data_IF_496485206956
#
_entry.id   IF_496485206956
#
_cell.length_a   1.000
_cell.length_b   1.000
_cell.length_c   1.000
_cell.angle_alpha   90.00
_cell.angle_beta   90.00
_cell.angle_gamma   90.00
#
_symmetry.space_group_name_H-M   'P 1'
#
loop_
_entity.id
_entity.type
_entity.pdbx_description
1 polymer ?
#
# COMPACT_ATOMS: atom_id res chain seq x y z
N UNK A 1 9.81 25.61 -5.38
CA UNK A 1 9.12 24.85 -6.26
C UNK A 1 8.62 23.55 -5.75
N UNK A 2 7.05 23.50 -5.56
CA UNK A 2 6.39 22.10 -5.25
C UNK A 2 6.64 21.32 -6.07
N UNK A 3 7.25 20.13 -5.93
CA UNK A 3 6.99 19.01 -6.90
C UNK A 3 6.14 18.14 -7.05
N UNK A 4 4.45 18.96 -7.04
CA UNK A 4 3.02 17.78 -7.22
C UNK A 4 2.49 18.37 -8.38
N UNK A 5 2.73 19.29 -9.19
CA UNK A 5 2.04 19.71 -10.06
C UNK A 5 2.59 18.60 -11.67
N UNK A 6 2.31 17.63 -11.92
CA UNK A 6 1.79 17.34 -13.24
C UNK A 6 1.42 16.11 -13.12
N UNK A 7 -0.47 16.03 -13.15
CA UNK A 7 -0.77 14.13 -13.72
C UNK A 7 -2.09 14.95 -12.92
N UNK A 8 -3.09 15.01 -14.28
CA UNK A 8 -4.64 15.28 -14.07
C UNK A 8 -5.24 16.06 -12.85
N UNK A 9 -5.44 17.80 -13.35
CA UNK A 9 -6.00 18.63 -13.03
C UNK A 9 -7.14 17.87 -12.91
N UNK A 10 -7.94 17.37 -12.05
CA UNK A 10 -9.42 17.52 -11.55
C UNK A 10 -9.90 18.48 -11.94
N UNK A 11 -10.91 19.00 -12.46
CA UNK A 11 -11.58 19.96 -12.80
C UNK A 11 -11.95 20.48 -11.47
N UNK A 12 -11.37 20.99 -10.30
CA UNK A 12 -11.21 20.97 -8.89
C UNK A 12 -12.63 20.85 -8.34
N UNK A 13 -13.59 19.62 -8.89
CA UNK A 13 -14.50 18.99 -8.21
C UNK A 13 -14.87 18.37 -7.39
N UNK A 14 -13.50 17.36 -7.06
CA UNK A 14 -13.50 17.00 -5.87
C UNK A 14 -13.77 15.51 -5.50
N UNK A 15 -13.83 14.88 -6.78
CA UNK A 15 -14.09 13.82 -7.37
C UNK A 15 -12.92 12.81 -8.05
N UNK A 16 -11.86 13.40 -8.15
CA UNK A 16 -11.07 12.30 -9.11
C UNK A 16 -10.68 10.85 -8.83
N UNK A 17 -10.91 10.32 -7.82
CA UNK A 17 -11.14 8.94 -7.72
C UNK A 17 -12.56 8.37 -8.23
N UNK A 18 -13.35 9.01 -7.91
CA UNK A 18 -14.99 8.52 -8.55
C UNK A 18 -15.03 9.04 -9.87
N UNK A 19 -14.56 9.80 -10.35
CA UNK A 19 -14.41 10.60 -11.74
C UNK A 19 -13.41 9.24 -12.71
N UNK A 20 -12.81 9.03 -12.49
CA UNK A 20 -11.21 8.24 -12.77
C UNK A 20 -11.96 7.07 -13.18
N UNK A 21 -12.42 6.39 -12.43
CA UNK A 21 -12.58 4.78 -11.88
C UNK A 21 -13.92 5.21 -12.91
N UNK A 22 -15.37 6.03 -12.49
CA UNK A 22 -16.32 5.89 -13.42
C UNK A 22 -15.62 5.59 -15.27
N UNK A 23 -15.27 6.66 -15.68
CA UNK A 23 -14.69 6.98 -17.00
C UNK A 23 -13.69 5.05 -17.20
N UNK A 24 -12.86 4.98 -16.25
CA UNK A 24 -12.38 3.54 -16.52
C UNK A 24 -13.62 2.41 -16.66
N UNK A 25 -14.95 2.63 -15.97
CA UNK A 25 -15.58 1.76 -16.19
C UNK A 25 -16.51 1.93 -17.58
N UNK A 26 -16.21 2.73 -17.83
CA UNK A 26 -16.76 2.99 -19.76
C UNK A 26 -15.58 2.60 -20.59
N UNK A 27 -14.48 2.09 -20.57
CA UNK A 27 -13.55 1.67 -21.39
C UNK A 27 -13.80 0.35 -21.85
N UNK A 28 -13.93 0.17 -22.94
CA UNK A 28 -13.65 -1.47 -23.94
C UNK A 28 -12.35 -2.48 -23.51
N UNK A 29 -11.88 -1.40 -23.92
CA UNK A 29 -10.27 -1.79 -23.57
C UNK A 29 -9.48 -1.65 -22.31
N UNK A 30 -9.28 -2.55 -21.27
CA UNK A 30 -8.66 -1.53 -19.68
C UNK A 30 -7.40 -2.79 -19.81
N UNK A 31 -6.41 -1.79 -18.93
CA UNK A 31 -5.27 -2.57 -18.52
C UNK A 31 -5.51 -3.90 -17.82
N UNK A 32 -4.60 -4.72 -17.46
CA UNK A 32 -4.84 -5.59 -16.32
C UNK A 32 -4.62 -5.60 -15.32
N UNK A 33 -3.73 -4.42 -14.98
CA UNK A 33 -3.24 -3.92 -13.39
C UNK A 33 -3.35 -2.48 -13.50
N UNK A 34 -3.94 -1.79 -12.24
CA UNK A 34 -4.06 -0.50 -12.38
C UNK A 34 -3.40 -0.07 -10.80
N UNK A 35 -2.52 0.78 -10.59
CA UNK A 35 -1.74 1.06 -9.65
C UNK A 35 -2.15 3.18 -8.94
N UNK A 36 -2.27 2.97 -7.66
CA UNK A 36 -2.73 4.53 -7.74
C UNK A 36 -2.02 4.65 -6.03
N UNK A 37 -1.03 5.87 -6.49
CA UNK A 37 0.07 6.35 -5.64
C UNK A 37 -0.69 7.72 -5.21
N UNK A 38 -1.76 8.26 -4.54
CA UNK A 38 -2.56 9.07 -4.07
C UNK A 38 -3.59 8.68 -2.99
N UNK A 39 -3.83 9.40 -1.96
CA UNK A 39 -4.78 9.27 -1.25
C UNK A 39 -5.15 10.05 -0.23
N UNK A 40 -6.16 10.08 0.57
CA UNK A 40 -6.63 11.37 1.78
C UNK A 40 -7.25 10.00 2.82
N UNK A 41 -7.36 11.11 4.28
CA UNK A 41 -7.92 10.63 5.21
C UNK A 41 -9.18 10.23 5.16
N UNK A 42 -10.19 9.38 5.05
CA UNK A 42 -11.22 8.92 5.23
C UNK A 42 -12.61 10.37 5.49
N UNK A 43 -11.80 10.18 6.45
CA UNK A 43 -12.96 11.98 7.15
C UNK A 43 -12.25 13.00 7.07
N UNK A 44 -11.62 13.33 6.41
CA UNK A 44 -11.29 14.58 5.10
C UNK A 44 -11.78 14.64 3.80
N UNK A 45 -11.96 13.48 2.93
CA UNK A 45 -12.27 13.28 1.84
C UNK A 45 -12.98 14.29 1.55
N UNK A 46 -14.57 14.88 1.54
CA UNK A 46 -14.93 16.48 0.99
C UNK A 46 -14.41 17.20 1.54
N UNK A 47 -13.49 17.32 2.39
CA UNK A 47 -13.06 18.75 2.81
C UNK A 47 -11.64 18.86 2.18
N UNK A 48 -10.57 17.56 2.12
CA UNK A 48 -9.29 17.70 1.92
C UNK A 48 -8.85 17.77 0.58
N UNK A 49 -7.78 17.27 -0.03
CA UNK A 49 -7.11 17.53 -1.30
C UNK A 49 -7.78 16.83 -2.48
N UNK A 50 -8.56 15.87 -2.15
CA UNK A 50 -9.54 15.28 -3.24
C UNK A 50 -10.57 15.98 -3.84
N UNK A 51 -11.33 17.02 -2.71
CA UNK A 51 -11.68 18.30 -2.58
C UNK A 51 -13.70 18.41 -2.28
N UNK A 52 -14.14 18.85 -2.89
CA UNK A 52 -15.51 19.20 -2.48
C UNK A 52 -16.37 18.01 -2.51
N UNK A 53 -16.36 17.08 -2.30
CA UNK A 53 -17.07 15.65 -2.25
C UNK A 53 -19.30 15.88 -1.58
N UNK A 54 -19.22 17.13 -1.09
CA UNK A 54 -20.23 17.34 -0.22
C UNK A 54 -21.47 18.14 -1.25
N UNK A 55 -21.48 18.54 -1.87
CA UNK A 55 -22.07 19.27 -3.13
C UNK A 55 -22.68 17.70 -3.74
N UNK A 56 -22.52 16.92 -3.89
CA UNK A 56 -22.59 15.77 -4.77
C UNK A 56 -22.85 14.43 -4.10
N UNK A 57 -22.50 14.10 -2.72
CA UNK A 57 -22.43 12.98 -1.91
C UNK A 57 -22.92 13.68 -0.94
N UNK A 58 -23.13 14.72 -0.16
CA UNK A 58 -23.34 14.98 1.26
C UNK A 58 -22.34 14.65 2.25
N UNK A 59 -21.71 13.78 2.07
CA UNK A 59 -20.75 13.08 3.04
C UNK A 59 -19.40 12.07 2.87
N UNK A 60 -18.76 12.03 3.45
CA UNK A 60 -17.77 10.72 3.19
C UNK A 60 -18.08 9.28 3.08
N UNK A 61 -19.11 9.32 3.94
CA UNK A 61 -19.28 8.09 3.71
C UNK A 61 -20.23 7.43 2.27
N UNK A 62 -20.64 8.57 2.14
CA UNK A 62 -22.04 7.86 0.71
C UNK A 62 -20.47 8.19 -0.47
N UNK A 63 -19.62 8.90 -0.20
CA UNK A 63 -18.95 9.06 -1.33
C UNK A 63 -17.53 7.62 -1.69
N UNK A 64 -17.29 7.56 -0.09
CA UNK A 64 -16.16 6.21 0.09
C UNK A 64 -17.42 4.54 -0.98
N UNK A 65 -18.68 4.77 0.14
CA UNK A 65 -19.52 3.65 -0.62
C UNK A 65 -19.50 3.86 -2.00
N UNK A 66 -20.13 4.80 -2.55
CA UNK A 66 -20.52 4.92 -3.81
C UNK A 66 -19.34 4.79 -5.00
N UNK A 67 -17.81 5.04 -4.27
CA UNK A 67 -16.38 5.00 -4.98
C UNK A 67 -16.52 3.38 -5.27
N UNK A 68 -16.50 2.75 -4.00
CA UNK A 68 -16.16 1.68 -3.26
C UNK A 68 -17.25 0.59 -4.38
N UNK A 69 -18.23 0.76 -4.87
CA UNK A 69 -19.10 0.09 -5.92
C UNK A 69 -18.44 0.32 -7.43
N UNK A 70 -17.78 1.65 -7.39
CA UNK A 70 -17.65 1.64 -9.12
C UNK A 70 -16.17 0.74 -8.70
N UNK A 71 -15.34 0.67 -7.72
CA UNK A 71 -13.96 -0.14 -7.55
C UNK A 71 -14.48 -1.84 -7.92
N UNK A 72 -15.78 -1.93 -7.11
CA UNK A 72 -16.12 -3.82 -7.08
C UNK A 72 -16.24 -3.92 -8.09
N UNK A 73 -17.20 -3.10 -9.46
CA UNK A 73 -17.13 -3.18 -10.66
C UNK A 73 -15.77 -3.55 -11.42
N UNK A 74 -15.26 -2.45 -11.40
CA UNK A 74 -13.87 -2.50 -12.04
C UNK A 74 -12.90 -3.97 -11.44
N UNK A 75 -12.85 -4.16 -10.76
CA UNK A 75 -12.12 -5.38 -10.71
C UNK A 75 -12.88 -6.80 -11.02
N UNK A 76 -14.32 -6.97 -10.55
CA UNK A 76 -15.14 -7.79 -11.31
C UNK A 76 -15.01 -8.30 -12.80
N UNK A 77 -14.62 -7.10 -13.46
CA UNK A 77 -13.97 -7.18 -14.78
C UNK A 77 -12.43 -7.72 -15.13
N UNK A 78 -12.21 -7.93 -14.15
CA UNK A 78 -10.84 -9.09 -14.09
C UNK A 78 -9.32 -8.01 -13.98
N UNK A 79 -9.66 -6.92 -13.25
CA UNK A 79 -8.66 -5.90 -13.15
C UNK A 79 -8.37 -5.97 -11.65
N UNK A 80 -6.75 -6.02 -11.76
CA UNK A 80 -6.05 -6.03 -10.50
C UNK A 80 -5.49 -4.45 -9.68
N UNK A 81 -6.49 -4.04 -9.04
CA UNK A 81 -6.06 -2.77 -8.39
C UNK A 81 -5.22 -2.83 -7.01
N UNK A 82 -4.27 -1.73 -7.11
CA UNK A 82 -3.44 -1.92 -6.28
C UNK A 82 -3.27 -0.12 -5.56
N UNK A 83 -3.40 -0.06 -4.39
CA UNK A 83 -3.64 1.39 -3.87
C UNK A 83 -2.26 1.69 -2.48
N UNK A 84 -1.64 2.96 -2.71
CA UNK A 84 -1.03 3.26 -1.53
C UNK A 84 -1.78 3.17 -0.39
N UNK A 85 -1.02 2.68 0.68
CA UNK A 85 -1.92 2.64 2.15
C UNK A 85 -1.52 4.21 2.63
N UNK A 86 -0.95 4.90 2.44
CA UNK A 86 -0.84 6.49 3.19
C UNK A 86 1.01 6.21 3.53
N UNK A 87 1.27 7.76 3.84
CA UNK A 87 2.85 7.90 3.88
C UNK A 87 2.72 8.59 5.71
N UNK A 88 1.30 8.94 6.65
CA UNK A 88 1.27 9.15 7.45
C UNK A 88 0.96 7.95 8.74
N UNK A 89 1.35 6.95 9.08
CA UNK A 89 0.72 6.08 9.62
C UNK A 89 -0.56 5.80 10.07
N UNK A 90 -0.58 4.92 11.62
CA UNK A 90 -2.07 5.08 11.69
C UNK A 90 -2.72 6.72 11.72
N UNK A 91 -2.10 7.59 12.36
CA UNK A 91 -2.32 8.91 12.57
C UNK A 91 -2.93 10.13 11.32
N UNK A 92 -2.44 9.52 10.28
CA UNK A 92 -3.22 9.72 8.72
C UNK A 92 -2.53 11.69 9.01
N UNK A 93 -2.36 11.85 7.61
CA UNK A 93 -1.82 12.93 6.92
C UNK A 93 -2.65 14.19 6.88
N UNK A 94 -1.98 15.33 7.74
CA UNK A 94 -2.81 16.52 8.01
C UNK A 94 -3.59 16.69 9.15
N UNK A 95 -3.35 15.46 10.24
CA UNK A 95 -3.58 15.51 11.00
C UNK A 95 -2.90 15.26 12.33
N UNK A 96 -1.40 16.23 12.00
CA UNK A 96 0.00 15.24 13.51
C UNK A 96 -0.36 15.96 13.97
N UNK A 97 -1.07 16.71 15.17
CA UNK A 97 -0.91 17.69 16.77
C UNK A 97 -0.34 17.01 17.27
N UNK A 98 0.80 16.43 17.38
CA UNK A 98 1.51 15.76 18.47
C UNK A 98 1.14 14.75 18.69
N UNK A 99 0.48 14.02 18.36
CA UNK A 99 -0.23 12.96 18.64
C UNK A 99 -1.74 12.92 19.17
N UNK A 100 -1.90 14.05 19.43
CA UNK A 100 -3.29 14.93 20.28
C UNK A 100 -4.29 13.70 20.05
N UNK A 101 -4.39 12.90 18.43
CA UNK A 101 -6.47 13.29 17.70
C UNK A 101 -6.12 11.92 18.96
N UNK A 102 -7.73 11.74 19.41
CA UNK A 102 -8.85 10.56 19.96
C UNK A 102 -8.80 9.45 19.06
N UNK A 103 -8.64 9.57 18.22
CA UNK A 103 -8.85 8.30 16.87
C UNK A 103 -7.97 8.37 15.72
N UNK A 104 -7.46 7.45 14.70
CA UNK A 104 -6.77 7.13 13.98
C UNK A 104 -7.58 7.22 12.25
N UNK A 105 -6.75 7.91 11.30
CA UNK A 105 -7.27 8.35 10.12
C UNK A 105 -6.42 7.43 8.97
N UNK A 106 -7.86 6.47 9.06
CA UNK A 106 -7.09 5.52 7.86
C UNK A 106 -7.42 6.22 6.51
N UNK A 107 -6.52 5.59 5.85
CA UNK A 107 -6.88 6.61 4.47
C UNK A 107 -7.42 5.71 3.05
N UNK A 108 -7.75 6.76 2.02
CA UNK A 108 -8.75 6.54 1.16
C UNK A 108 -7.86 6.83 -0.01
N UNK A 109 -7.56 5.71 -1.29
CA UNK A 109 -8.48 4.42 -1.47
C UNK A 109 -7.87 3.65 -0.90
N UNK A 110 -6.69 3.13 -0.51
CA UNK A 110 -6.48 2.54 0.59
C UNK A 110 -7.31 1.29 1.45
N UNK A 111 -8.30 2.15 2.31
CA UNK A 111 -9.18 1.30 2.94
C UNK A 111 -10.22 0.77 2.27
N UNK A 112 -10.36 0.70 1.02
CA UNK A 112 -11.21 0.02 -0.35
C UNK A 112 -10.65 -1.33 -0.35
N UNK A 113 -12.12 -2.05 -0.13
CA UNK A 113 -11.86 -3.52 0.75
C UNK A 113 -12.30 -4.68 -1.10
N UNK A 114 -11.92 -3.48 -1.98
CA UNK A 114 -12.28 -3.95 -3.40
C UNK A 114 -10.78 -4.06 -4.25
N UNK A 115 -9.76 -3.61 -3.53
CA UNK A 115 -8.47 -3.17 -4.33
C UNK A 115 -7.84 -3.46 -3.14
N UNK A 116 -6.45 -4.30 -3.68
CA UNK A 116 -5.08 -4.80 -3.00
C UNK A 116 -4.64 -3.27 -2.02
N UNK A 117 -4.86 -2.83 -1.17
CA UNK A 117 -3.96 -1.95 -0.33
C UNK A 117 -2.35 -2.42 0.29
N UNK A 118 -1.45 -1.44 -0.33
CA UNK A 118 -0.16 -1.72 -0.42
C UNK A 118 0.94 -1.04 0.65
N UNK A 119 1.11 -0.92 2.13
CA UNK A 119 1.88 -0.55 2.99
C UNK A 119 3.79 -0.35 2.18
N UNK A 120 4.05 0.28 3.12
CA UNK A 120 5.98 0.32 2.99
C UNK A 120 6.34 -0.26 4.01
N UNK A 121 7.72 -0.77 3.64
CA UNK A 121 8.83 -1.24 4.13
C UNK A 121 10.07 -0.61 3.61
N UNK A 122 11.02 -0.66 5.21
CA UNK A 122 12.47 -0.57 4.60
C UNK A 122 13.75 -1.40 5.11
N UNK A 123 14.43 -1.43 4.60
CA UNK A 123 15.78 -2.68 4.90
C UNK A 123 16.67 -1.39 5.79
N UNK A 124 16.85 -2.58 7.52
CA UNK A 124 18.44 -1.64 8.18
C UNK A 124 19.17 -2.66 7.76
N UNK A 125 19.81 -2.34 8.88
CA UNK A 125 21.85 -3.38 8.61
C UNK A 125 22.47 -3.46 7.20
N UNK A 126 21.79 -2.60 6.42
CA UNK A 126 21.93 -2.92 5.00
C UNK A 126 23.48 -2.96 4.61
N UNK A 127 23.61 -4.55 4.14
CA UNK A 127 25.00 -4.28 3.29
C UNK A 127 24.60 -4.05 1.81
N UNK A 128 25.78 -3.61 1.08
CA UNK A 128 26.23 -3.24 -0.21
C UNK A 128 26.40 -4.51 -1.02
N UNK A 129 26.12 -4.44 -2.22
CA UNK A 129 26.64 -5.26 -3.64
C UNK A 129 28.03 -4.13 -4.01
N UNK A 130 28.79 -4.99 -3.64
CA UNK A 130 30.39 -4.50 -4.65
C UNK A 130 30.75 -4.94 -5.44
N UNK A 131 29.80 -6.09 -6.40
CA UNK A 131 29.98 -6.41 -7.56
C UNK A 131 30.70 -5.62 -8.96
N UNK A 132 31.08 -5.80 -9.33
CA UNK A 132 31.61 -4.61 -10.89
C UNK A 132 30.40 -4.67 -11.84
N UNK A 133 29.57 -5.97 -11.90
CA UNK A 133 28.50 -6.21 -13.05
C UNK A 133 26.71 -5.88 -12.43
N UNK A 134 27.23 -4.41 -11.74
CA UNK A 134 25.66 -3.98 -11.19
C UNK A 134 25.30 -2.76 -12.44
N UNK A 135 24.10 -2.85 -12.54
CA UNK A 135 22.96 -1.73 -13.10
C UNK A 135 23.69 -0.36 -12.74
N UNK A 136 24.09 0.30 -13.72
CA UNK A 136 24.34 1.84 -13.72
C UNK A 136 23.88 2.75 -12.60
N UNK A 137 22.55 1.97 -12.55
CA UNK A 137 21.54 3.14 -10.83
C UNK A 137 22.32 2.74 -10.17
N UNK A 138 23.14 1.69 -10.15
CA UNK A 138 23.75 1.26 -8.45
C UNK A 138 25.32 1.72 -8.36
N UNK A 139 25.44 2.86 -9.29
CA UNK A 139 26.82 3.73 -9.03
C UNK A 139 26.47 5.21 -9.85
N UNK A 140 25.68 5.08 -9.45
CA UNK A 140 25.53 7.08 -10.22
C UNK A 140 25.66 7.91 -8.96
N UNK A 141 25.90 9.54 -9.51
CA UNK A 141 26.30 10.23 -8.53
C UNK A 141 24.85 11.31 -8.39
N UNK A 142 24.53 11.36 -7.37
CA UNK A 142 22.84 11.91 -6.81
C UNK A 142 23.31 12.96 -6.40
N UNK A 143 23.00 14.02 -7.28
CA UNK A 143 23.55 15.75 -6.90
C UNK A 143 22.40 16.07 -5.84
N UNK A 144 23.16 16.70 -4.73
CA UNK A 144 21.95 17.19 -3.65
C UNK A 144 22.17 18.95 -3.87
N UNK A 145 21.27 19.60 -3.49
CA UNK A 145 21.26 21.54 -3.46
C UNK A 145 22.14 21.86 -2.39
N UNK A 146 22.06 21.21 -1.23
CA UNK A 146 22.95 21.87 -0.20
C UNK A 146 23.45 21.19 0.84
N UNK A 147 23.93 19.80 0.22
CA UNK A 147 24.67 18.69 0.50
C UNK A 147 25.60 17.98 -0.28
N UNK A 148 26.49 17.60 -0.32
CA UNK A 148 27.75 16.87 -0.72
C UNK A 148 27.14 15.42 -1.86
N UNK A 149 27.14 15.31 -2.80
CA UNK A 149 26.76 14.18 -3.74
C UNK A 149 26.85 13.39 -2.93
N UNK A 150 25.83 12.56 -3.31
CA UNK A 150 25.98 10.86 -2.67
C UNK A 150 25.82 9.82 -3.74
N UNK A 151 27.21 8.74 -3.36
CA UNK A 151 26.75 7.34 -4.40
C UNK A 151 26.00 6.95 -4.53
N UNK A 152 24.71 6.62 -5.47
CA UNK A 152 23.40 5.47 -5.54
C UNK A 152 24.60 4.05 -4.92
N UNK A 153 23.94 3.39 -3.89
CA UNK A 153 24.36 1.74 -4.03
C UNK A 153 23.40 0.99 -3.88
N UNK A 154 23.05 -0.06 -4.92
CA UNK A 154 22.57 -1.33 -4.47
C UNK A 154 22.21 -2.22 -3.23
N UNK A 155 21.73 -2.06 -2.33
CA UNK A 155 21.52 -3.17 -1.22
C UNK A 155 21.46 -4.41 -1.91
N UNK A 156 22.82 -5.37 -1.23
CA UNK A 156 22.75 -6.67 -1.67
C UNK A 156 21.83 -7.55 -0.41
N UNK A 157 21.66 -6.88 1.04
CA UNK A 157 21.00 -7.75 1.86
C UNK A 157 20.56 -6.50 3.34
N UNK A 158 19.97 -7.22 3.97
CA UNK A 158 19.63 -6.21 5.31
C UNK A 158 18.24 -6.80 5.55
N UNK A 159 17.99 -6.81 7.07
CA UNK A 159 16.83 -6.62 7.69
C UNK A 159 15.36 -5.97 7.12
N UNK A 160 14.39 -6.24 6.86
CA UNK A 160 13.35 -5.70 6.26
C UNK A 160 12.57 -5.34 7.76
N UNK A 161 12.02 -4.46 7.65
CA UNK A 161 11.50 -3.82 8.78
C UNK A 161 10.23 -2.89 8.31
N UNK A 162 9.00 -2.59 9.15
CA UNK A 162 8.37 -1.50 8.64
C UNK A 162 8.70 0.05 9.37
N UNK A 163 8.59 0.72 7.90
CA UNK A 163 9.34 2.19 7.51
C UNK A 163 8.45 2.58 8.33
N UNK A 164 9.65 3.78 9.19
CA UNK A 164 9.50 5.00 10.08
C UNK A 164 10.09 6.21 9.45
N UNK A 165 9.94 7.16 10.33
CA UNK A 165 10.26 8.61 10.27
C UNK A 165 11.79 8.59 10.01
N UNK A 166 12.66 7.68 10.72
CA UNK A 166 13.71 7.93 11.07
C UNK A 166 14.95 8.32 9.72
N UNK A 167 14.61 6.82 9.16
CA UNK A 167 15.51 6.73 7.75
C UNK A 167 14.71 7.66 6.66
N UNK A 168 13.48 6.89 6.25
CA UNK A 168 12.73 7.17 5.14
C UNK A 168 12.09 8.50 5.16
N UNK A 169 11.61 8.94 6.27
CA UNK A 169 11.28 10.00 6.84
C UNK A 169 9.32 10.44 6.32
N UNK A 170 9.18 8.74 6.60
CA UNK A 170 7.66 8.82 6.34
C UNK A 170 7.46 6.96 7.04
N UNK A 171 6.11 7.03 7.36
CA UNK A 171 5.18 5.57 8.17
C UNK A 171 4.15 5.10 7.70
N UNK A 172 4.38 3.65 7.52
CA UNK A 172 3.66 2.92 6.64
C UNK A 172 2.17 3.32 7.32
N UNK A 173 1.13 3.70 6.04
CA UNK A 173 -0.15 4.01 6.63
C UNK A 173 -0.56 2.85 6.38
N UNK A 174 -1.94 2.45 8.09
CA UNK A 174 -2.55 0.94 8.11
C UNK A 174 -3.02 1.31 9.21
N UNK A 175 -4.21 0.40 9.37
CA UNK A 175 -5.14 0.61 10.41
C UNK A 175 -6.68 -0.21 10.22
N UNK A 176 -7.49 0.48 10.37
CA UNK A 176 -9.08 0.23 10.20
C UNK A 176 -9.91 1.40 9.33
N UNK A 177 -10.53 0.98 8.28
CA UNK A 177 -11.02 1.99 7.77
C UNK A 177 -12.76 2.56 8.68
N UNK A 178 -12.46 3.68 8.94
CA UNK A 178 -13.77 4.40 9.68
C UNK A 178 -15.12 3.65 9.07
N UNK A 179 -15.64 3.53 7.69
CA UNK A 179 -16.97 3.35 7.40
C UNK A 179 -17.43 2.16 7.01
N UNK A 180 -15.93 1.21 6.75
CA UNK A 180 -16.02 0.07 5.77
C UNK A 180 -16.00 -1.34 6.06
N UNK A 181 -16.98 -2.11 6.60
CA UNK A 181 -16.79 -3.18 7.52
C UNK A 181 -15.98 -4.54 7.09
N UNK A 182 -15.98 -5.04 8.19
CA UNK A 182 -14.51 -5.84 7.54
C UNK A 182 -15.20 -7.16 6.73
N UNK A 183 -13.98 -7.10 5.27
CA UNK A 183 -14.77 -8.15 4.46
C UNK A 183 -14.29 -9.52 4.71
N UNK A 184 -14.93 -10.79 4.38
CA UNK A 184 -14.95 -11.92 4.88
C UNK A 184 -13.53 -12.73 4.60
N UNK A 185 -12.95 -12.14 3.66
CA UNK A 185 -11.29 -13.15 3.26
C UNK A 185 -10.57 -12.51 4.13
N UNK A 186 -10.57 -11.27 5.41
CA UNK A 186 -9.22 -11.22 5.94
C UNK A 186 -9.59 -11.32 7.45
N UNK A 187 -11.06 -11.81 7.57
CA UNK A 187 -11.78 -11.47 9.00
C UNK A 187 -10.84 -12.85 9.67
N UNK A 188 -10.26 -14.16 9.61
CA UNK A 188 -9.04 -15.23 10.09
C UNK A 188 -7.93 -14.11 10.43
N UNK A 189 -7.46 -13.41 9.66
CA UNK A 189 -6.27 -12.77 9.70
C UNK A 189 -6.13 -11.68 10.88
N UNK A 190 -7.38 -10.52 10.66
CA UNK A 190 -7.76 -10.11 11.85
C UNK A 190 -7.64 -10.34 13.12
N UNK A 191 -8.74 -11.12 13.08
CA UNK A 191 -8.92 -12.09 14.27
C UNK A 191 -7.27 -13.17 15.43
N UNK A 192 -6.69 -13.32 14.59
CA UNK A 192 -5.11 -13.90 14.77
C UNK A 192 -4.15 -12.72 15.18
N UNK A 193 -4.21 -11.41 14.57
CA UNK A 193 -3.79 -10.19 14.99
C UNK A 193 -3.74 -10.12 16.36
N UNK A 194 -4.95 -9.50 16.76
CA UNK A 194 -5.69 -9.52 17.50
C UNK A 194 -5.64 -10.31 19.33
N UNK A 195 -5.28 -11.60 18.80
CA UNK A 195 -4.81 -12.57 19.65
C UNK A 195 -3.59 -12.69 19.96
N UNK A 196 -2.80 -12.41 18.96
CA UNK A 196 -0.67 -12.67 19.18
C UNK A 196 -0.41 -10.86 19.80
N UNK A 197 -0.80 -9.91 19.77
CA UNK A 197 -0.74 -8.88 20.00
C UNK A 197 -1.05 -7.95 21.54
N UNK A 198 -0.53 -8.04 22.16
CA UNK A 198 -0.41 -7.70 23.47
C UNK A 198 -0.42 -6.20 23.98
N UNK A 199 0.20 -5.52 23.15
CA UNK A 199 0.13 -4.03 23.46
C UNK A 199 -0.67 -3.34 21.99
N UNK A 200 -1.61 -2.58 22.01
CA UNK A 200 -2.67 -2.30 21.43
C UNK A 200 -3.06 -1.08 21.63
N UNK A 201 -2.95 0.28 20.33
CA UNK A 201 -3.49 1.27 20.66
C UNK A 201 -5.29 0.88 21.38
N UNK A 202 -5.37 2.20 22.19
CA UNK A 202 -6.79 2.11 22.55
C UNK A 202 -7.74 1.72 22.05
N UNK A 203 -8.74 0.60 22.40
CA UNK A 203 -10.05 0.34 21.26
C UNK A 203 -10.60 1.59 21.05
N UNK A 204 -11.09 2.68 21.62
CA UNK A 204 -11.38 3.81 21.21
C UNK A 204 -10.98 5.08 19.84
N UNK A 205 -9.81 4.46 19.65
CA UNK A 205 -9.35 4.67 18.77
C UNK A 205 -9.50 4.24 17.50
N UNK A 206 -10.20 3.45 17.11
CA UNK A 206 -10.35 2.35 16.12
C UNK A 206 -11.53 1.65 15.92
N UNK A 207 -12.09 1.03 14.93
CA UNK A 207 -13.23 -0.02 15.29
C UNK A 207 -12.36 -1.40 14.12
N UNK A 208 -12.14 -2.26 15.19
CA UNK A 208 -11.15 -3.70 14.73
C UNK A 208 -12.51 -4.77 13.73
N UNK A 209 -13.84 -3.77 13.83
CA UNK A 209 -14.90 -4.78 13.41
C UNK A 209 -14.60 -4.51 11.76
N UNK A 210 -14.09 -3.23 11.43
CA UNK A 210 -13.63 -2.76 9.70
C UNK A 210 -13.00 -3.08 9.08
N UNK A 211 -12.52 -2.85 7.91
CA UNK A 211 -11.98 -3.50 6.84
C UNK A 211 -9.86 -2.82 7.49
N UNK A 212 -9.43 -3.69 7.86
CA UNK A 212 -7.96 -3.32 8.48
C UNK A 212 -7.53 -3.48 7.16
N UNK A 213 -5.87 -2.90 6.97
CA UNK A 213 -4.90 -2.73 5.83
C UNK A 213 -3.83 -2.31 6.63
N UNK A 214 -2.61 -1.94 5.72
CA UNK A 214 -2.64 -2.66 4.04
C UNK A 214 -2.98 -4.38 3.85
N UNK A 215 -2.95 -4.34 2.91
CA UNK A 215 -3.08 -6.27 2.55
C UNK A 215 -1.84 -6.53 2.46
N UNK A 216 -0.94 -6.11 1.80
CA UNK A 216 0.58 -6.31 1.63
C UNK A 216 1.37 -5.49 1.71
N UNK A 217 2.83 -5.23 1.60
CA UNK A 217 3.88 -4.51 1.60
C UNK A 217 4.59 -4.85 0.60
N UNK A 218 5.76 -3.39 0.23
CA UNK A 218 6.81 -3.91 -0.21
C UNK A 218 7.95 -2.76 -0.21
N UNK A 219 9.32 -2.64 -0.07
CA UNK A 219 10.19 -1.97 -0.38
C UNK A 219 9.88 -0.51 -0.28
N UNK A 220 9.18 0.55 0.71
CA UNK A 220 9.00 1.81 0.26
C UNK A 220 10.16 2.95 0.47
N UNK A 221 11.29 2.75 0.65
CA UNK A 221 12.41 3.28 1.59
C UNK A 221 13.68 3.41 0.26
N UNK A 222 14.72 4.16 0.12
CA UNK A 222 15.98 4.19 -0.97
C UNK A 222 15.50 3.84 -2.40
N UNK A 223 14.34 4.08 -2.58
CA UNK A 223 14.14 4.15 -4.36
C UNK A 223 14.74 4.94 -5.26
N UNK A 224 15.43 4.59 -6.31
CA UNK A 224 16.19 5.10 -7.56
C UNK A 224 15.03 5.61 -8.08
N UNK A 225 15.23 7.11 -8.38
CA UNK A 225 14.01 7.64 -9.74
C UNK A 225 15.03 8.68 -10.50
N UNK A 226 14.24 8.39 -11.49
CA UNK A 226 15.11 9.82 -12.26
C UNK A 226 14.24 11.25 -12.79
N UNK A 227 13.92 12.10 -12.31
CA UNK A 227 12.86 13.09 -12.32
C UNK A 227 13.28 14.46 -13.51
N UNK A 228 12.85 14.86 -14.36
CA UNK A 228 13.61 15.86 -14.80
C UNK A 228 14.97 15.93 -15.65
N UNK A 229 15.51 14.34 -15.78
CA UNK A 229 16.69 14.06 -15.86
C UNK A 229 17.47 14.11 -14.88
N UNK A 230 17.14 14.21 -13.65
CA UNK A 230 18.01 14.09 -12.75
C UNK A 230 18.11 12.78 -11.62
N UNK A 231 19.29 12.67 -11.63
CA UNK A 231 19.11 10.92 -10.44
C UNK A 231 18.41 11.84 -9.06
N UNK A 232 17.87 10.82 -8.11
CA UNK A 232 17.06 10.83 -7.20
C UNK A 232 16.66 9.70 -6.09
N UNK A 233 16.95 10.33 -5.33
CA UNK A 233 16.80 8.51 -3.80
C UNK A 233 15.68 9.25 -3.00
N UNK A 234 14.60 9.06 -2.89
CA UNK A 234 13.54 9.24 -2.50
C UNK A 234 12.40 7.94 -1.83
N UNK A 235 11.58 8.36 -0.91
CA UNK A 235 10.93 6.91 -0.40
C UNK A 235 9.25 7.56 -0.86
N UNK A 236 8.48 6.54 0.10
CA UNK A 236 7.35 6.59 -0.24
C UNK A 236 6.45 5.75 -0.42
N UNK A 237 5.36 5.16 0.39
CA UNK A 237 4.66 4.05 -0.51
C UNK A 237 3.40 4.23 -1.57
N UNK A 238 4.40 5.41 -2.48
CA UNK A 238 3.82 5.80 -3.60
C UNK A 238 4.88 4.55 -4.38
N UNK A 239 5.99 4.63 -4.43
CA UNK A 239 7.40 3.15 -4.62
C UNK A 239 6.73 2.07 -4.26
N UNK A 240 6.00 1.67 -3.38
CA UNK A 240 5.36 0.14 -2.97
C UNK A 240 4.56 -0.30 -4.20
N UNK A 241 3.29 1.16 -3.89
CA UNK A 241 2.42 0.11 -4.91
C UNK A 241 2.71 -0.40 -6.52
N UNK A 242 3.00 0.41 -6.70
CA UNK A 242 3.85 0.17 -8.32
C UNK A 242 5.05 -0.79 -8.64
N UNK A 243 5.76 -0.90 -7.05
CA UNK A 243 5.83 -2.24 -7.55
C UNK A 243 5.40 -3.50 -7.31
N UNK A 244 4.80 -3.70 -6.84
CA UNK A 244 3.06 -4.80 -6.57
C UNK A 244 2.61 -4.93 -7.81
N UNK A 245 2.08 -4.25 -8.29
CA UNK A 245 1.89 -3.84 -9.60
C UNK A 245 2.35 -4.51 -10.63
N UNK A 246 3.67 -4.29 -10.68
CA UNK A 246 4.68 -4.96 -11.46
C UNK A 246 5.06 -6.22 -11.23
N UNK A 247 5.37 -6.40 -10.21
CA UNK A 247 4.35 -7.80 -9.51
C UNK A 247 3.39 -8.63 -10.06
N UNK A 248 2.07 -8.05 -9.97
CA UNK A 248 1.37 -8.76 -10.13
C UNK A 248 1.02 -8.84 -12.23
N UNK A 249 1.98 -7.91 -12.74
CA UNK A 249 1.94 -8.38 -13.89
C UNK A 249 2.51 -9.67 -14.38
N UNK A 250 3.93 -9.93 -13.94
CA UNK A 250 4.49 -10.76 -13.94
C UNK A 250 3.61 -12.35 -13.40
N UNK A 251 2.71 -12.18 -12.33
CA UNK A 251 2.20 -13.08 -12.07
C UNK A 251 0.59 -13.90 -13.08
N UNK A 252 0.32 -12.57 -13.65
CA UNK A 252 -0.72 -12.50 -14.58
C UNK A 252 -0.25 -13.34 -15.71
N UNK A 253 1.06 -12.64 -16.48
CA UNK A 253 2.10 -13.67 -17.41
C UNK A 253 1.90 -15.28 -17.39
N UNK A 254 1.81 -15.64 -16.26
CA UNK A 254 2.01 -16.92 -15.30
C UNK A 254 0.71 -17.89 -15.34
N UNK A 255 -0.74 -17.08 -14.74
CA UNK A 255 -1.71 -16.80 -14.71
C UNK A 255 -2.41 -17.44 -16.06
N UNK A 256 -2.04 -16.19 -17.50
CA UNK A 256 -2.45 -16.40 -18.01
C UNK A 256 -2.25 -17.37 -19.38
N UNK A 257 -0.68 -18.43 -18.83
CA UNK A 257 0.21 -19.14 -19.70
C UNK A 257 -0.80 -20.46 -19.23
N UNK A 258 -1.92 -20.52 -18.27
CA UNK A 258 -2.25 -21.91 -17.75
C UNK A 258 -3.81 -21.97 -17.82
N UNK A 259 -4.60 -20.41 -17.55
CA UNK A 259 -5.79 -20.51 -17.62
C UNK A 259 -6.98 -19.93 -18.42
N UNK A 260 -5.92 -18.94 -19.52
CA UNK A 260 -6.24 -17.80 -20.20
C UNK A 260 -6.94 -16.75 -19.46
N UNK A 261 -6.67 -16.34 -18.46
CA UNK A 261 -7.61 -15.41 -17.52
C UNK A 261 -6.23 -14.88 -16.21
N UNK A 262 -6.32 -13.43 -16.58
CA UNK A 262 -5.90 -12.62 -14.85
C UNK A 262 -5.96 -12.97 -13.86
N UNK A 263 -5.55 -12.34 -13.02
CA UNK A 263 -5.73 -13.33 -11.32
C UNK A 263 -6.87 -11.96 -10.72
N UNK A 264 -7.22 -10.78 -11.39
CA UNK A 264 -8.21 -9.75 -11.48
C UNK A 264 -8.15 -9.54 -10.19
N UNK A 265 -9.14 -9.77 -9.03
CA UNK A 265 -9.45 -8.84 -7.67
C UNK A 265 -8.43 -9.83 -6.80
N UNK A 266 -7.39 -9.43 -6.43
CA UNK A 266 -6.30 -10.39 -5.67
C UNK A 266 -6.67 -10.80 -4.27
N UNK A 267 -7.32 -9.82 -3.53
CA UNK A 267 -7.50 -9.74 -1.81
C UNK A 267 -7.94 -11.27 -1.46
N UNK A 268 -9.06 -12.00 -2.07
CA UNK A 268 -9.19 -13.62 -1.57
C UNK A 268 -7.95 -14.12 -2.06
N UNK A 269 -7.11 -14.55 -3.26
CA UNK A 269 -6.20 -15.00 -3.33
C UNK A 269 -5.10 -15.43 -2.46
N UNK A 270 -5.10 -13.59 -1.87
CA UNK A 270 -3.11 -13.08 -1.86
C UNK A 270 -3.71 -14.04 -0.28
N UNK A 271 -4.52 -13.41 0.65
CA UNK A 271 -5.22 -14.02 2.41
C UNK A 271 -4.69 -15.59 1.79
N UNK A 272 -5.44 -16.09 1.09
CA UNK A 272 -5.76 -17.57 1.13
C UNK A 272 -4.10 -18.14 0.94
N UNK A 273 -3.45 -17.71 -0.08
CA UNK A 273 -2.15 -17.91 -0.09
C UNK A 273 -0.95 -17.68 1.05
N UNK A 274 -1.20 -16.60 2.06
CA UNK A 274 -0.68 -16.28 3.02
C UNK A 274 -0.93 -17.49 4.15
N UNK A 275 -1.98 -18.68 4.03
CA UNK A 275 -2.66 -19.63 4.71
C UNK A 275 -1.77 -20.72 4.45
N UNK A 276 -1.73 -20.75 3.15
CA UNK A 276 -1.29 -22.08 2.18
C UNK A 276 0.25 -22.13 1.72
N UNK A 277 0.72 -20.98 1.76
CA UNK A 277 1.98 -20.83 1.43
C UNK A 277 2.87 -19.24 2.36
N UNK A 278 2.85 -19.48 3.63
CA UNK A 278 3.38 -18.50 4.13
C UNK A 278 4.78 -17.96 3.71
N UNK A 279 5.68 -18.47 2.63
CA UNK A 279 6.69 -18.56 2.66
C UNK A 279 6.38 -17.50 1.30
N UNK A 280 5.21 -17.68 0.61
CA UNK A 280 4.98 -16.65 -0.55
C UNK A 280 5.14 -15.35 -0.22
N UNK A 281 5.29 -14.73 1.00
CA UNK A 281 5.29 -13.48 1.75
C UNK A 281 6.90 -13.88 2.60
N UNK A 282 7.51 -12.41 2.94
CA UNK A 282 8.52 -12.06 3.90
C UNK A 282 7.40 -11.42 5.02
N UNK A 283 7.76 -12.43 6.15
CA UNK A 283 6.70 -11.70 7.30
C UNK A 283 7.10 -10.39 8.10
N UNK A 284 6.89 -9.18 8.17
CA UNK A 284 7.40 -8.01 8.88
C UNK A 284 6.76 -8.01 10.22
N UNK A 285 7.97 -8.39 10.74
CA UNK A 285 7.68 -8.89 12.63
C UNK A 285 8.25 -7.54 13.39
N UNK A 286 8.96 -6.18 13.53
CA UNK A 286 9.95 -4.99 13.47
C UNK A 286 9.37 -4.00 13.07
N UNK A 287 8.90 -2.84 14.15
CA UNK A 287 8.20 -1.88 13.55
C UNK A 287 7.35 -1.54 14.35
N UNK A 288 6.81 -0.30 14.06
CA UNK A 288 5.19 0.17 14.23
C UNK A 288 4.48 1.34 13.10
N UNK A 289 3.50 1.96 13.06
CA UNK A 289 3.09 3.31 12.89
C UNK A 289 2.86 4.29 13.25
N UNK A 290 3.44 4.64 14.87
CA UNK A 290 2.69 5.25 15.44
C UNK A 290 2.67 6.84 15.10
N UNK A 291 4.35 6.96 14.01
CA UNK A 291 4.50 8.58 13.81
C UNK A 291 3.90 8.95 12.71
N UNK A 292 3.39 9.63 12.69
CA UNK A 292 2.61 10.19 11.37
C UNK A 292 4.05 11.28 10.18
N UNK A 293 4.73 12.08 11.29
CA UNK A 293 5.67 12.45 10.86
C UNK A 293 6.71 12.59 11.55
N UNK A 294 8.38 12.64 10.98
CA UNK A 294 9.05 13.42 12.12
C UNK A 294 9.39 14.15 13.68
N UNK A 295 9.00 15.26 12.72
CA UNK A 295 8.52 16.26 13.39
C UNK A 295 7.33 15.93 14.77
N UNK A 296 6.50 15.63 14.50
CA UNK A 296 5.21 15.42 15.37
C UNK A 296 5.79 13.85 16.08
N UNK A 297 6.60 12.98 15.94
CA UNK A 297 6.81 11.77 16.61
C UNK A 297 6.84 12.09 18.01
N UNK A 298 6.25 11.81 19.24
CA UNK A 298 6.21 11.76 20.66
C UNK A 298 6.29 10.76 20.72
N UNK A 299 6.37 10.25 22.55
CA UNK A 299 6.35 9.66 23.16
C UNK A 299 4.84 8.88 23.33
N UNK A 300 4.06 9.67 23.15
CA UNK A 300 2.52 9.84 23.63
C UNK A 300 1.86 8.98 22.15
N UNK A 301 2.93 9.41 20.91
CA UNK A 301 1.97 8.57 19.84
C UNK A 301 1.89 7.23 20.07
N UNK A 302 0.16 6.98 19.55
CA UNK A 302 -0.07 5.63 19.40
C UNK A 302 -0.09 5.11 18.13
N UNK A 303 -0.41 3.88 17.96
CA UNK A 303 -0.25 3.15 16.43
C UNK A 303 0.05 1.54 16.58
N UNK A 304 -0.23 1.15 15.42
CA UNK A 304 0.10 -0.59 15.83
C UNK A 304 1.33 -1.11 15.28
N UNK A 305 1.97 -2.18 16.04
CA UNK A 305 3.08 -2.60 16.00
C UNK A 305 3.19 -4.11 14.79
N UNK A 306 3.79 -4.10 13.77
CA UNK A 306 3.89 -4.94 13.20
C UNK A 306 4.12 -6.54 13.76
N UNK A 307 3.86 -7.68 13.19
CA UNK A 307 3.34 -8.67 14.06
C UNK A 307 3.63 -10.35 12.95
N UNK A 308 3.69 -11.20 13.63
CA UNK A 308 3.98 -12.33 12.84
C UNK A 308 2.48 -12.89 11.84
N UNK A 309 2.45 -12.61 11.15
CA UNK A 309 1.30 -13.03 9.97
C UNK A 309 0.82 -11.46 9.55
N UNK A 310 -0.72 -11.43 9.31
CA UNK A 310 -0.93 -10.44 9.10
C UNK A 310 -0.90 -9.30 10.34
N UNK A 311 -0.62 -8.15 9.61
CA UNK A 311 -1.18 -6.97 10.74
C UNK A 311 -1.48 -5.81 10.15
N UNK A 312 -1.70 -4.78 10.87
CA UNK A 312 -2.46 -3.10 10.19
C UNK A 312 -1.32 -2.20 9.94
N UNK A 313 0.02 -2.86 10.04
CA UNK A 313 1.38 -1.57 9.43
C UNK A 313 2.06 -2.32 7.88
N UNK A 314 1.93 -3.68 7.82
CA UNK A 314 2.46 -4.60 6.41
C UNK A 314 1.53 -5.43 5.88
N UNK A 315 0.69 -5.68 6.69
CA UNK A 315 -0.46 -6.15 5.91
C UNK A 315 0.22 -7.75 5.85
N UNK A 316 -0.13 -8.44 4.64
CA UNK A 316 0.96 -10.11 4.53
C UNK A 316 2.15 -10.09 4.57
N UNK A 317 2.97 -8.59 4.42
CA UNK A 317 4.26 -8.75 4.28
C UNK A 317 4.52 -8.45 3.16
N UNK A 318 6.02 -8.51 2.42
CA UNK A 318 6.79 -8.28 1.00
C UNK A 318 6.52 -9.41 0.69
N UNK A 319 6.51 -9.25 -1.22
CA UNK A 319 6.22 -10.53 -1.87
C UNK A 319 7.43 -11.60 -1.99
N UNK A 320 7.59 -12.26 -1.88
CA UNK A 320 8.50 -13.53 -2.46
C UNK A 320 8.08 -14.39 -3.93
N UNK A 321 8.07 -13.24 -5.10
CA UNK A 321 7.68 -13.76 -6.04
C UNK A 321 7.98 -14.94 -6.78
N UNK A 322 9.34 -15.69 -5.98
CA UNK A 322 9.65 -16.92 -6.89
C UNK A 322 8.83 -18.20 -6.69
N UNK A 323 8.44 -18.12 -5.11
CA UNK A 323 7.67 -18.77 -4.36
C UNK A 323 6.06 -18.61 -4.68
N UNK A 324 5.44 -17.09 -5.15
CA UNK A 324 4.24 -17.09 -5.38
C UNK A 324 4.19 -17.45 -6.79
N UNK A 325 4.85 -17.04 -7.55
CA UNK A 325 4.73 -17.91 -9.12
C UNK A 325 4.61 -19.32 -8.96
N UNK A 326 5.24 -20.35 -8.21
CA UNK A 326 5.42 -21.67 -7.68
C UNK A 326 3.78 -21.74 -7.25
N UNK A 327 3.72 -21.29 -6.48
CA UNK A 327 2.15 -21.44 -5.68
C UNK A 327 0.69 -21.15 -7.03
N UNK A 328 0.82 -20.07 -8.10
CA UNK A 328 -0.17 -20.00 -8.96
C UNK A 328 0.17 -20.86 -9.99
N UNK A 329 1.39 -21.45 -10.45
CA UNK A 329 1.70 -22.61 -11.32
C UNK A 329 0.31 -24.07 -10.27
N UNK A 330 0.97 -23.99 -9.45
CA UNK A 330 -0.06 -25.61 -8.89
C UNK A 330 -1.41 -25.40 -8.85
N UNK A 331 -2.31 -23.71 -8.62
CA UNK A 331 -3.57 -23.56 -8.86
C UNK A 331 -3.98 -24.16 -9.93
N UNK A 332 -3.49 -23.81 -11.08
CA UNK A 332 -3.58 -24.49 -12.29
C UNK A 332 -4.05 -25.89 -12.48
N UNK A 333 -3.12 -25.97 -11.85
CA UNK A 333 -2.86 -27.80 -12.49
C UNK A 333 -4.14 -28.38 -11.45
N UNK A 334 -4.75 -28.07 -10.53
CA UNK A 334 -5.73 -28.58 -9.60
C UNK A 334 -7.08 -28.62 -10.59
N UNK A 335 -7.35 -27.59 -11.02
CA UNK A 335 -8.13 -27.60 -12.36
C UNK A 335 -8.15 -28.41 -13.50
N UNK A 336 -7.63 -28.57 -13.68
CA UNK A 336 -7.44 -29.96 -14.65
C UNK A 336 -7.76 -31.04 -14.62
N UNK A 337 -7.89 -31.54 -13.40
CA UNK A 337 -8.40 -32.92 -12.70
C UNK A 337 -9.48 -33.10 -12.44
N UNK A 338 -10.49 -31.89 -12.53
CA UNK A 338 -12.26 -31.83 -12.85
C UNK A 338 -12.59 -31.91 -13.94
N UNK A 339 -12.19 -32.19 -15.06
CA UNK A 339 -12.70 -32.26 -16.55
C UNK A 339 -11.97 -33.18 -16.88
#
# INVERSE_FOLDING_TARGET
MSPYESGVNADGSGKIFYTTILTLNQLEHLPQVLSISYGDPEMGLCTGFTGDCNTTFNSNEIYIRRTNIEFMKLSMRGISILAASGDAGANGFGFEENCTNKIFYPEYPGACPYLTSVGATELIDTEYNNSEKLPRACSVIIPHSNRNATLAHCISNGTEVAVDTGYAGFTSGGGFSTYISQPVYQKRAVKKYFKLMKCQPPPSMYNRRNRGFPDVSAIGARGFYVINGTYQIWGGISMSAPLWAGIVSILNSYSLKRTTKTLGFLNPLLYKMAEECPKCFNDITLGDNKCPDATYCTSKCQGFQAARGWDPVTGLGSPNVEQMIKYINRLSKKKKNYL
#
